data_IF_223803876450
#
_entry.id   IF_223803876450
#
_cell.length_a   1.000
_cell.length_b   1.000
_cell.length_c   1.000
_cell.angle_alpha   90.00
_cell.angle_beta   90.00
_cell.angle_gamma   90.00
#
_symmetry.space_group_name_H-M   'P 1'
#
loop_
_entity.id
_entity.type
_entity.pdbx_description
1 polymer ?
#
# COMPACT_ATOMS: atom_id res chain seq x y z
N UNK A 1 11.23 7.74 21.67
CA UNK A 1 9.91 6.92 21.92
C UNK A 1 9.45 6.23 20.25
N UNK A 2 9.74 5.06 20.29
CA UNK A 2 9.18 4.02 19.22
C UNK A 2 7.36 4.01 19.39
N UNK A 3 7.02 4.91 18.55
CA UNK A 3 5.22 5.20 18.50
C UNK A 3 5.03 3.61 18.24
N UNK A 4 4.59 2.64 19.16
CA UNK A 4 4.08 1.75 19.12
C UNK A 4 2.51 1.96 17.58
N UNK A 5 2.73 2.16 16.68
CA UNK A 5 1.53 2.19 15.75
C UNK A 5 0.40 1.52 15.95
N UNK A 6 -0.73 2.72 16.44
CA UNK A 6 -1.88 1.98 16.36
C UNK A 6 -2.39 1.01 16.14
N UNK A 7 -2.76 -0.42 16.62
CA UNK A 7 -3.19 -1.66 16.09
C UNK A 7 -4.01 -1.58 15.13
N UNK A 8 -3.41 -1.55 13.82
CA UNK A 8 -4.69 -1.43 12.72
C UNK A 8 -4.97 -2.88 12.30
N UNK A 9 -6.28 -2.97 11.92
CA UNK A 9 -7.18 -4.15 11.66
C UNK A 9 -6.90 -4.23 9.94
N UNK A 10 -6.17 -5.56 9.18
CA UNK A 10 -6.26 -5.94 7.98
C UNK A 10 -8.19 -6.19 7.74
N UNK A 11 -8.24 -5.54 6.23
CA UNK A 11 -9.86 -5.55 5.89
C UNK A 11 -9.74 -6.33 4.98
N UNK A 12 -8.10 -6.50 3.80
CA UNK A 12 -8.48 -7.16 2.79
C UNK A 12 -7.16 -6.69 2.43
N UNK A 13 -6.08 -8.16 2.06
CA UNK A 13 -5.20 -8.36 1.57
C UNK A 13 -5.01 -8.79 0.53
N UNK A 14 -3.93 -8.78 -0.51
CA UNK A 14 -3.56 -9.04 -1.86
C UNK A 14 -2.32 -8.99 -2.38
N UNK A 15 -1.16 -10.03 -2.86
CA UNK A 15 0.05 -10.15 -3.18
C UNK A 15 0.31 -10.44 -4.53
N UNK A 16 1.08 -9.70 -5.34
CA UNK A 16 1.69 -9.80 -6.18
C UNK A 16 3.04 -10.04 -6.38
N UNK A 17 3.39 -10.79 -7.20
CA UNK A 17 4.57 -11.46 -7.46
C UNK A 17 5.38 -11.12 -9.34
N UNK A 18 6.34 -9.92 -8.78
CA UNK A 18 6.54 -9.19 -10.57
C UNK A 18 7.96 -9.39 -10.43
N UNK A 19 8.64 -10.41 -11.45
CA UNK A 19 10.34 -10.37 -11.46
C UNK A 19 10.69 -10.79 -10.44
N UNK A 20 11.52 -9.98 -9.45
CA UNK A 20 12.41 -10.56 -8.12
C UNK A 20 11.24 -9.84 -6.86
N UNK A 21 10.26 -8.70 -7.21
CA UNK A 21 9.61 -8.24 -6.50
C UNK A 21 8.23 -9.06 -5.76
N UNK A 22 8.24 -8.51 -4.65
CA UNK A 22 7.06 -9.25 -4.13
C UNK A 22 6.28 -7.64 -3.29
N UNK A 23 5.26 -7.52 -4.05
CA UNK A 23 4.40 -6.33 -3.41
C UNK A 23 2.87 -7.08 -2.36
N UNK A 24 3.05 -6.37 -1.58
CA UNK A 24 1.59 -6.75 -0.95
C UNK A 24 0.91 -5.39 -0.77
N UNK A 25 -0.53 -5.45 -1.11
CA UNK A 25 -1.39 -4.22 -1.08
C UNK A 25 -2.43 -4.90 -0.01
N UNK A 26 -2.50 -3.90 1.13
CA UNK A 26 -3.48 -4.30 2.10
C UNK A 26 -4.51 -3.30 2.60
N UNK A 27 -5.72 -3.52 2.30
CA UNK A 27 -6.28 -2.47 2.81
C UNK A 27 -6.62 -2.30 4.82
N UNK A 28 -6.21 -1.62 5.33
CA UNK A 28 -6.27 -1.34 6.80
C UNK A 28 -7.35 -0.61 7.34
N UNK A 29 -7.65 -0.12 8.71
CA UNK A 29 -8.25 0.27 9.45
C UNK A 29 -7.68 0.68 10.97
N UNK A 30 -7.11 1.72 11.53
CA UNK A 30 -7.28 1.72 12.51
C UNK A 30 -8.66 3.32 13.02
N UNK A 31 -8.28 3.72 14.48
CA UNK A 31 -8.50 5.16 15.14
C UNK A 31 -8.85 6.37 13.78
N UNK A 32 -7.66 6.40 13.00
CA UNK A 32 -7.64 7.61 12.24
C UNK A 32 -8.34 7.31 10.74
N UNK A 33 -9.21 5.97 10.72
CA UNK A 33 -9.67 5.36 9.19
C UNK A 33 -8.87 4.80 8.81
N UNK A 34 -9.63 4.39 7.12
CA UNK A 34 -9.19 3.61 6.50
C UNK A 34 -8.20 4.23 5.36
N UNK A 35 -7.08 3.49 5.22
CA UNK A 35 -6.13 2.98 4.74
C UNK A 35 -5.15 2.21 3.79
N UNK A 36 -5.03 2.35 2.44
CA UNK A 36 -4.20 1.35 1.73
C UNK A 36 -2.56 1.46 2.11
N UNK A 37 -2.12 0.26 2.36
CA UNK A 37 -0.25 0.07 2.39
C UNK A 37 0.10 -1.06 1.72
N UNK A 38 0.61 -0.62 0.43
CA UNK A 38 1.50 -1.03 -0.32
C UNK A 38 3.18 -1.79 0.10
N UNK A 39 3.42 -2.55 0.74
CA UNK A 39 4.98 -3.07 0.76
C UNK A 39 5.22 -3.76 -0.29
N UNK A 40 6.91 -3.29 -0.78
CA UNK A 40 7.66 -4.13 -1.10
C UNK A 40 8.61 -4.74 -0.97
N UNK A 41 8.94 -6.08 -1.10
CA UNK A 41 10.16 -6.86 -0.98
C UNK A 41 10.41 -7.08 -1.61
N UNK A 42 12.35 -6.58 -1.76
CA UNK A 42 13.13 -6.54 -3.40
C UNK A 42 14.06 -6.89 -2.84
N UNK A 43 14.87 -8.05 -2.81
CA UNK A 43 16.03 -9.15 -2.04
C UNK A 43 15.22 -9.14 -0.32
N UNK A 44 16.85 -8.06 -0.21
CA UNK A 44 15.99 -8.06 1.39
C UNK A 44 16.03 -6.59 1.85
N UNK A 45 15.73 -5.70 0.88
CA UNK A 45 15.14 -3.91 1.60
C UNK A 45 13.63 -4.29 1.54
N UNK A 46 12.92 -3.78 2.35
CA UNK A 46 11.52 -3.52 2.49
C UNK A 46 11.03 -2.33 2.21
N UNK A 47 10.38 -1.76 1.54
CA UNK A 47 9.81 -0.40 1.13
C UNK A 47 8.34 -0.30 1.32
N UNK A 48 7.84 0.75 1.76
CA UNK A 48 6.19 1.02 2.00
C UNK A 48 6.01 2.52 2.17
N UNK A 49 4.59 2.02 1.32
CA UNK A 49 3.99 3.24 0.85
C UNK A 49 2.60 3.43 1.62
N UNK A 50 1.88 4.24 2.45
CA UNK A 50 0.45 4.10 3.18
C UNK A 50 -0.35 5.37 2.56
N UNK A 51 -1.32 5.09 1.81
CA UNK A 51 -2.23 5.90 1.09
C UNK A 51 -3.62 5.44 1.75
N UNK A 52 -3.78 7.02 2.46
CA UNK A 52 -5.54 7.62 2.93
C UNK A 52 -6.66 6.76 1.94
N UNK A 53 -7.72 6.52 2.21
CA UNK A 53 -8.25 5.72 1.10
C UNK A 53 -9.31 6.85 0.42
N UNK A 54 -9.12 8.40 1.06
CA UNK A 54 -9.59 9.28 0.96
C UNK A 54 -9.06 10.22 -0.37
N UNK A 55 -7.57 9.35 -0.68
CA UNK A 55 -6.77 9.82 -2.03
C UNK A 55 -6.53 8.72 -2.63
N UNK A 56 -6.87 7.30 -2.65
CA UNK A 56 -7.10 6.47 -3.63
C UNK A 56 -7.88 6.39 -5.08
N UNK A 57 -8.70 7.31 -5.15
CA UNK A 57 -8.95 7.55 -6.61
C UNK A 57 -8.39 8.56 -7.17
N UNK A 58 -7.96 9.55 -6.85
CA UNK A 58 -6.69 10.34 -7.88
C UNK A 58 -5.64 9.74 -7.70
N UNK A 59 -5.03 8.82 -7.18
CA UNK A 59 -4.03 7.92 -6.71
C UNK A 59 -3.95 6.67 -7.98
N UNK A 60 -4.95 5.85 -7.98
CA UNK A 60 -5.57 5.12 -9.03
C UNK A 60 -5.64 5.88 -10.76
N UNK A 61 -5.82 7.25 -10.42
CA UNK A 61 -6.53 8.04 -11.83
C UNK A 61 -4.85 8.21 -12.02
N UNK A 62 -3.86 8.72 -11.67
CA UNK A 62 -2.33 9.43 -11.87
C UNK A 62 -1.88 7.28 -12.02
N UNK A 63 -1.92 5.90 -11.55
CA UNK A 63 -1.10 5.10 -12.18
C UNK A 63 -1.94 4.89 -13.57
N UNK A 64 -3.25 5.58 -13.80
CA UNK A 64 -3.66 4.62 -14.97
C UNK A 64 -3.13 5.62 -16.54
N UNK A 65 -3.01 6.86 -15.90
CA UNK A 65 -2.60 8.04 -16.60
C UNK A 65 -0.76 7.24 -17.05
N UNK A 66 -0.48 7.14 -16.28
CA UNK A 66 1.07 6.88 -16.20
C UNK A 66 0.92 5.24 -17.36
N UNK A 67 0.63 4.54 -16.90
CA UNK A 67 -0.04 3.12 -17.34
C UNK A 67 -0.20 3.64 -18.71
N UNK A 68 -1.16 4.24 -19.50
CA UNK A 68 -1.04 5.02 -20.75
C UNK A 68 -0.39 5.39 -21.74
N UNK A 69 0.85 5.83 -20.93
CA UNK A 69 2.20 5.73 -21.79
C UNK A 69 3.51 5.63 -21.88
N UNK A 70 2.86 3.92 -21.75
CA UNK A 70 3.93 2.78 -21.91
C UNK A 70 3.15 2.27 -23.10
#
# INVERSE_FOLDING_TARGET
>A
MKREGAKSKVLSSEKLHIENKTLFVDLKENEGGRFLQVAELSNDRRSTVVIPVSGLAAFMEVLQKVASTL
#
